data_IF_956136476160
#
_entry.id   IF_956136476160
#
_cell.length_a   1.000
_cell.length_b   1.000
_cell.length_c   1.000
_cell.angle_alpha   90.00
_cell.angle_beta   90.00
_cell.angle_gamma   90.00
#
_symmetry.space_group_name_H-M   'P 1'
#
loop_
_entity.id
_entity.type
_entity.pdbx_description
1 polymer ?
#
# COMPACT_ATOMS: atom_id res chain seq x y z
N UNK A 1 -12.52 3.15 -6.50
CA UNK A 1 -11.50 3.02 -5.06
C UNK A 1 -10.73 1.38 -5.48
N UNK A 2 -9.53 1.88 -4.76
CA UNK A 2 -8.37 1.40 -5.32
C UNK A 2 -8.83 -0.19 -5.51
N UNK A 3 -9.27 -1.04 -4.80
CA UNK A 3 -9.76 -2.51 -4.43
C UNK A 3 -10.57 -2.73 -5.82
N UNK A 4 -11.25 -1.63 -6.76
CA UNK A 4 -12.12 -2.39 -7.66
C UNK A 4 -10.95 -2.36 -8.75
N UNK A 5 -10.03 -1.26 -8.84
CA UNK A 5 -8.68 -1.64 -9.74
C UNK A 5 -7.72 -2.44 -9.67
N UNK A 6 -7.79 -3.65 -8.40
CA UNK A 6 -6.75 -4.24 -8.30
C UNK A 6 -7.78 -5.47 -9.12
N UNK A 7 -8.77 -5.72 -8.76
CA UNK A 7 -10.24 -6.69 -9.03
C UNK A 7 -9.84 -6.46 -11.16
N UNK A 8 -9.81 -5.57 -11.56
CA UNK A 8 -9.97 -5.28 -13.21
C UNK A 8 -8.41 -5.73 -13.56
N UNK A 9 -7.40 -5.21 -13.10
CA UNK A 9 -5.77 -5.50 -12.94
C UNK A 9 -5.72 -7.16 -13.47
N UNK A 10 -5.92 -7.53 -12.03
CA UNK A 10 -5.85 -9.76 -12.26
C UNK A 10 -6.42 -10.03 -13.23
N UNK A 11 -7.89 -9.47 -13.75
CA UNK A 11 -8.30 -9.92 -14.54
C UNK A 11 -8.00 -9.74 -15.77
N UNK A 12 -7.31 -8.19 -16.55
CA UNK A 12 -6.46 -7.86 -17.53
C UNK A 12 -5.19 -8.82 -17.86
N UNK A 13 -4.61 -9.29 -16.97
CA UNK A 13 -3.50 -10.39 -16.19
C UNK A 13 -3.69 -11.72 -16.57
N UNK A 14 -5.02 -11.92 -16.98
CA UNK A 14 -5.70 -13.59 -16.78
C UNK A 14 -5.66 -14.21 -15.92
N UNK A 15 -5.78 -13.46 -14.34
CA UNK A 15 -5.37 -14.23 -13.15
C UNK A 15 -6.75 -13.66 -12.78
N UNK A 16 -7.64 -14.94 -12.61
CA UNK A 16 -8.91 -15.38 -11.89
C UNK A 16 -8.54 -15.30 -10.48
N UNK A 17 -9.21 -14.07 -9.62
CA UNK A 17 -8.95 -14.40 -8.33
C UNK A 17 -10.27 -15.82 -8.24
N UNK A 18 -10.31 -16.81 -8.66
CA UNK A 18 -10.24 -18.34 -7.91
C UNK A 18 -9.84 -18.96 -7.01
N UNK A 19 -10.15 -17.91 -6.04
CA UNK A 19 -9.61 -18.78 -4.49
C UNK A 19 -10.33 -18.01 -3.35
N UNK A 20 -11.12 -19.39 -2.72
CA UNK A 20 -11.59 -18.74 -1.45
C UNK A 20 -11.07 -17.46 -0.70
N UNK A 21 -12.02 -16.57 -0.37
CA UNK A 21 -11.56 -15.90 0.91
C UNK A 21 -11.09 -16.16 2.02
N UNK A 22 -9.33 -17.13 1.85
CA UNK A 22 -9.08 -17.56 3.30
C UNK A 22 -7.89 -16.45 3.45
N UNK A 23 -9.09 -15.80 4.41
CA UNK A 23 -8.83 -14.78 5.34
C UNK A 23 -7.62 -15.10 6.38
N UNK A 24 -6.73 -15.05 6.05
CA UNK A 24 -5.16 -15.01 7.21
C UNK A 24 -5.61 -13.87 7.70
N UNK A 25 -6.19 -13.79 8.83
CA UNK A 25 -6.19 -12.86 10.01
C UNK A 25 -5.19 -12.41 10.08
N UNK A 26 -4.41 -11.38 9.53
CA UNK A 26 -3.31 -10.56 10.01
C UNK A 26 -4.21 -9.46 10.72
N UNK A 27 -3.91 -9.11 12.12
CA UNK A 27 -4.33 -8.28 13.02
C UNK A 27 -3.88 -6.77 12.49
N UNK A 28 -4.97 -6.17 11.88
CA UNK A 28 -5.13 -4.67 11.41
C UNK A 28 -4.26 -3.89 12.26
N UNK A 29 -3.46 -2.80 12.14
CA UNK A 29 -3.11 -1.77 12.86
C UNK A 29 -4.22 -1.25 13.66
N UNK A 30 -4.44 -0.94 15.27
CA UNK A 30 -5.09 -0.11 15.69
C UNK A 30 -4.80 0.76 16.10
N UNK A 31 -4.80 2.12 15.43
CA UNK A 31 -3.96 3.56 15.79
C UNK A 31 -4.71 3.99 16.99
N UNK A 32 -4.24 4.62 18.16
CA UNK A 32 -5.27 5.12 18.93
C UNK A 32 -4.88 6.65 19.27
N UNK A 33 -4.19 7.43 19.06
CA UNK A 33 -3.00 8.73 19.74
C UNK A 33 -2.83 8.97 17.89
N UNK A 34 -2.95 10.68 17.94
CA UNK A 34 -2.69 11.76 16.88
C UNK A 34 -1.39 11.01 15.95
N UNK A 35 -0.53 10.88 16.78
CA UNK A 35 1.19 10.13 16.72
C UNK A 35 1.11 9.10 15.96
N UNK A 36 -0.17 8.45 16.24
CA UNK A 36 0.03 6.75 16.13
C UNK A 36 -0.88 6.81 14.47
N UNK A 37 -1.45 7.90 14.12
CA UNK A 37 -2.31 8.13 12.86
C UNK A 37 -1.29 8.97 11.61
N UNK A 38 -0.61 9.60 12.60
CA UNK A 38 0.62 10.04 11.69
C UNK A 38 1.69 9.27 11.18
N UNK A 39 1.94 8.23 12.14
CA UNK A 39 2.88 7.52 11.48
C UNK A 39 2.63 6.18 10.69
N UNK A 40 1.41 6.04 10.77
CA UNK A 40 0.56 5.12 9.63
C UNK A 40 0.13 5.86 8.49
N UNK A 41 -0.30 7.07 8.69
CA UNK A 41 -0.18 8.17 7.22
C UNK A 41 1.21 8.47 6.47
N UNK A 42 1.81 8.61 6.92
CA UNK A 42 3.70 8.61 6.47
C UNK A 42 3.69 7.49 5.65
N UNK A 43 3.42 6.23 6.14
CA UNK A 43 3.49 5.07 5.36
C UNK A 43 2.51 5.10 3.93
N UNK A 44 0.85 5.20 4.24
CA UNK A 44 -0.07 5.14 3.16
C UNK A 44 0.54 6.42 2.30
N UNK A 45 0.95 7.44 2.60
CA UNK A 45 0.93 8.47 1.69
C UNK A 45 2.22 8.13 0.96
N UNK A 46 3.52 7.67 1.71
CA UNK A 46 4.94 7.19 0.97
C UNK A 46 4.68 6.27 -0.20
N UNK A 47 3.39 5.50 0.33
CA UNK A 47 3.41 4.64 -0.46
C UNK A 47 3.64 4.77 -2.14
N UNK A 48 2.23 6.17 -2.03
CA UNK A 48 2.35 6.66 -3.40
C UNK A 48 3.40 7.09 -4.31
N UNK A 49 4.80 7.08 -3.91
CA UNK A 49 6.24 7.34 -4.19
C UNK A 49 6.47 6.32 -4.76
N UNK A 50 6.47 5.05 -4.36
CA UNK A 50 6.65 3.82 -4.60
C UNK A 50 5.41 2.94 -5.56
N UNK A 51 4.34 3.52 -5.96
CA UNK A 51 3.75 3.45 -6.99
C UNK A 51 4.10 4.11 -8.19
N UNK A 52 4.05 5.16 -8.11
CA UNK A 52 5.19 6.16 -9.06
C UNK A 52 6.59 5.10 -9.91
N UNK A 53 7.26 4.98 -8.99
CA UNK A 53 8.42 3.32 -9.48
C UNK A 53 8.34 2.47 -10.24
N UNK A 54 7.31 1.90 -9.64
CA UNK A 54 6.45 0.58 -10.11
C UNK A 54 5.60 0.84 -11.25
N UNK A 55 4.82 1.78 -11.79
CA UNK A 55 4.25 2.54 -13.02
C UNK A 55 5.28 2.21 -14.27
N UNK A 56 6.56 2.96 -13.71
CA UNK A 56 7.51 3.04 -14.76
C UNK A 56 8.32 1.84 -14.79
N UNK A 57 8.03 0.46 -14.15
CA UNK A 57 8.57 -0.57 -13.84
C UNK A 57 7.46 -1.73 -15.01
N UNK A 58 6.26 -1.71 -14.78
CA UNK A 58 5.49 -2.06 -15.37
C UNK A 58 5.32 -1.96 -16.95
N UNK A 59 5.17 -0.17 -16.94
CA UNK A 59 5.40 -0.32 -18.30
C UNK A 59 6.46 -1.11 -19.39
N UNK A 60 7.86 -1.19 -18.51
CA UNK A 60 9.18 -1.96 -19.42
C UNK A 60 8.71 -3.25 -19.30
N UNK A 61 7.81 -3.95 -19.11
CA UNK A 61 6.87 -5.24 -18.76
C UNK A 61 6.06 -5.23 -19.96
N UNK A 62 5.25 -3.85 -20.64
CA UNK A 62 4.09 -3.71 -21.36
C UNK A 62 2.79 -3.84 -20.68
N UNK A 63 2.78 -3.99 -19.48
CA UNK A 63 1.97 -3.52 -18.52
C UNK A 63 1.69 -2.10 -18.00
N UNK A 64 0.31 -1.84 -18.52
CA UNK A 64 0.32 0.08 -18.66
C UNK A 64 -1.16 -0.31 -17.34
N UNK A 65 -1.80 1.08 -17.29
CA UNK A 65 -3.35 1.44 -16.84
C UNK A 65 -3.83 1.05 -17.56
N UNK A 66 -4.20 0.55 -18.52
CA UNK A 66 -5.28 -0.04 -19.42
C UNK A 66 -5.13 -1.57 -19.73
N UNK A 67 -4.02 -2.54 -18.61
CA UNK A 67 -4.32 -3.93 -19.12
C UNK A 67 -3.11 -4.59 -17.90
N UNK A 68 -3.63 -4.08 -16.90
CA UNK A 68 -3.27 -4.62 -15.65
C UNK A 68 -2.13 -3.99 -14.19
N UNK A 69 -2.42 -2.39 -14.58
CA UNK A 69 -1.37 -1.91 -13.63
C UNK A 69 -2.34 -0.63 -13.38
N UNK A 70 -4.46 -0.44 -13.60
CA UNK A 70 -4.82 0.48 -13.69
C UNK A 70 -4.46 1.23 -12.02
N UNK A 71 -4.77 -0.07 -10.91
CA UNK A 71 -4.45 0.37 -8.85
C UNK A 71 -3.11 1.17 -9.55
N UNK A 72 -1.93 0.87 -9.73
CA UNK A 72 -0.84 1.44 -10.00
C UNK A 72 -0.95 3.39 -10.28
N UNK A 73 -1.86 3.17 -11.25
CA UNK A 73 -1.82 4.33 -11.58
C UNK A 73 -2.74 5.45 -10.87
N UNK A 74 -3.71 4.46 -10.23
CA UNK A 74 -4.72 4.98 -8.95
C UNK A 74 -3.88 5.41 -8.05
N UNK A 75 -2.83 4.66 -7.34
CA UNK A 75 -2.17 4.94 -6.27
C UNK A 75 -0.86 6.29 -6.45
N UNK A 76 -0.55 6.38 -7.61
CA UNK A 76 0.38 7.03 -7.99
C UNK A 76 0.47 8.58 -8.31
N UNK A 77 -1.02 8.59 -8.72
CA UNK A 77 -1.58 9.65 -9.11
C UNK A 77 -2.06 11.17 -8.31
N UNK A 78 -2.13 10.38 -6.80
CA UNK A 78 -2.12 11.34 -5.78
C UNK A 78 -0.55 12.65 -5.21
N UNK A 79 0.14 12.31 -6.34
CA UNK A 79 1.07 13.62 -5.66
C UNK A 79 1.18 14.48 -4.43
N UNK A 80 0.14 15.00 -4.96
CA UNK A 80 -0.31 16.44 -4.07
C UNK A 80 -0.17 16.14 -2.41
N UNK A 81 -0.72 14.51 -2.20
CA UNK A 81 -1.08 14.60 -0.99
C UNK A 81 0.65 14.31 0.10
N UNK A 82 1.76 13.59 -0.52
CA UNK A 82 3.00 13.80 -0.07
C UNK A 82 3.39 15.08 0.69
N UNK A 83 3.66 15.93 -0.65
CA UNK A 83 4.33 17.34 0.10
C UNK A 83 2.81 17.85 0.87
N UNK A 84 2.02 17.76 1.01
CA UNK A 84 1.04 18.45 1.84
C UNK A 84 1.27 17.61 3.02
N UNK A 85 1.07 16.32 3.14
CA UNK A 85 1.50 15.67 4.58
C UNK A 85 2.66 15.71 5.18
N UNK A 86 3.57 16.26 4.50
CA UNK A 86 4.85 16.93 5.52
C UNK A 86 4.88 17.80 5.47
N UNK A 87 4.05 19.09 5.12
CA UNK A 87 3.81 20.39 6.06
C UNK A 87 3.12 20.07 7.26
N UNK A 88 1.77 18.95 7.44
CA UNK A 88 1.20 18.81 8.45
C UNK A 88 2.27 18.36 9.54
N UNK A 89 3.56 17.40 9.56
CA UNK A 89 4.36 17.20 9.91
C UNK A 89 5.16 17.51 10.49
N UNK A 90 5.78 18.70 9.66
CA UNK A 90 6.42 19.65 10.01
C UNK A 90 5.88 20.66 11.13
N UNK A 91 4.48 21.16 11.06
CA UNK A 91 3.68 21.83 12.00
C UNK A 91 3.52 20.73 13.04
N UNK A 92 3.67 19.59 13.42
CA UNK A 92 3.46 18.89 14.49
C UNK A 92 4.66 18.52 15.34
N UNK A 93 5.92 18.81 14.91
CA UNK A 93 6.90 18.45 15.70
C UNK A 93 6.76 18.73 17.19
N UNK A 94 6.02 19.58 18.05
CA UNK A 94 5.81 19.27 19.53
C UNK A 94 5.68 18.08 19.74
N UNK A 95 4.38 17.14 18.94
CA UNK A 95 4.44 15.81 19.55
C UNK A 95 5.36 14.74 19.06
N UNK A 96 4.93 13.46 19.82
CA UNK A 96 6.62 12.06 20.26
C UNK A 96 6.35 11.69 18.71
N UNK A 97 8.05 11.96 18.61
CA UNK A 97 8.77 11.55 17.26
C UNK A 97 9.09 10.30 17.12
N UNK A 98 8.96 9.46 17.99
CA UNK A 98 9.56 8.50 18.45
C UNK A 98 8.63 7.17 18.27
N UNK A 99 7.15 7.75 18.76
CA UNK A 99 6.00 6.94 18.67
C UNK A 99 5.18 7.24 17.37
N UNK A 100 5.77 8.24 16.55
CA UNK A 100 5.19 8.36 15.14
C UNK A 100 6.07 7.03 14.45
N UNK A 101 7.56 7.40 14.54
CA UNK A 101 8.01 6.05 13.74
C UNK A 101 7.75 4.86 13.97
N UNK A 102 8.07 4.48 15.35
CA UNK A 102 7.23 3.37 15.73
C UNK A 102 6.25 2.57 14.62
N UNK A 103 4.98 3.47 14.45
CA UNK A 103 3.91 3.73 14.19
C UNK A 103 3.86 3.23 12.69
N UNK A 104 4.64 3.62 12.10
CA UNK A 104 5.28 4.06 10.63
C UNK A 104 5.94 2.23 10.30
N UNK A 105 6.61 1.88 11.41
CA UNK A 105 7.73 0.28 11.16
C UNK A 105 6.39 -0.38 11.55
N UNK A 106 5.60 -0.46 12.45
CA UNK A 106 4.19 -1.17 12.62
C UNK A 106 3.56 -1.27 11.48
N UNK A 107 3.31 -0.31 10.53
CA UNK A 107 2.14 -0.30 9.32
C UNK A 107 3.35 -1.13 8.18
N UNK A 108 4.61 -0.36 7.89
CA UNK A 108 5.36 -1.32 7.20
C UNK A 108 4.93 -2.57 7.66
N UNK A 109 5.38 -3.31 8.96
CA UNK A 109 5.67 -4.62 9.20
C UNK A 109 3.97 -5.70 9.16
N UNK A 110 2.85 -4.87 8.91
CA UNK A 110 1.88 -5.75 8.51
C UNK A 110 1.54 -5.94 7.33
N UNK A 111 1.95 -4.07 6.43
CA UNK A 111 1.50 -4.40 4.48
C UNK A 111 2.94 -5.69 4.39
N UNK A 112 3.89 -5.85 4.74
CA UNK A 112 5.07 -6.75 4.67
C UNK A 112 4.36 -8.33 5.28
N UNK A 113 3.63 -8.73 6.22
CA UNK A 113 3.53 -10.02 6.51
C UNK A 113 2.26 -10.05 5.53
N UNK A 114 1.48 -9.55 5.31
CA UNK A 114 0.48 -9.12 4.20
C UNK A 114 0.72 -9.86 2.93
N UNK A 115 1.99 -9.28 2.24
CA UNK A 115 2.44 -9.74 0.94
C UNK A 115 2.90 -11.37 1.12
N UNK A 116 3.84 -11.37 2.09
CA UNK A 116 4.40 -12.73 2.41
C UNK A 116 3.75 -13.72 2.19
N UNK A 117 2.73 -13.29 3.02
CA UNK A 117 1.47 -14.77 3.66
C UNK A 117 1.19 -15.03 2.15
N UNK A 118 0.73 -14.02 1.14
CA UNK A 118 -0.24 -14.45 0.16
C UNK A 118 1.03 -15.38 -1.03
N UNK A 119 2.11 -14.94 -0.73
CA UNK A 119 3.28 -15.76 -1.52
C UNK A 119 2.97 -16.85 -1.09
N UNK A 120 3.61 -17.08 0.29
CA UNK A 120 3.30 -18.36 0.61
C UNK A 120 2.52 -19.46 0.63
N UNK A 121 1.03 -18.89 0.54
CA UNK A 121 0.20 -19.71 0.45
C UNK A 121 0.03 -19.98 -1.42
N UNK A 122 0.50 -19.13 -2.24
CA UNK A 122 0.54 -19.52 -3.62
C UNK A 122 1.34 -20.51 -3.96
N UNK A 123 2.79 -20.42 -3.07
CA UNK A 123 3.56 -21.48 -3.43
C UNK A 123 3.33 -22.95 -2.53
N UNK A 124 2.98 -22.83 -1.90
CA UNK A 124 2.05 -23.81 -1.29
C UNK A 124 1.29 -25.08 -2.08
N UNK A 125 0.24 -24.31 -3.23
CA UNK A 125 -0.58 -24.82 -3.73
C UNK A 125 0.04 -25.54 -5.04
N UNK A 126 1.40 -25.18 -5.45
CA UNK A 126 1.85 -26.42 -6.50
C UNK A 126 3.28 -27.22 -6.25
#
# INVERSE_FOLDING_TARGET
>A
MISNAIRADLSALGLHADAAEETTEIATPQPEQIEDWLGLFYVLEGSSLGAKLLVKRAASLNITESNGASHLAVQAGNAANWSAFLGVLEAMQHLNEARMIHWANETFSFAHQAFETVMENNLADH
#
